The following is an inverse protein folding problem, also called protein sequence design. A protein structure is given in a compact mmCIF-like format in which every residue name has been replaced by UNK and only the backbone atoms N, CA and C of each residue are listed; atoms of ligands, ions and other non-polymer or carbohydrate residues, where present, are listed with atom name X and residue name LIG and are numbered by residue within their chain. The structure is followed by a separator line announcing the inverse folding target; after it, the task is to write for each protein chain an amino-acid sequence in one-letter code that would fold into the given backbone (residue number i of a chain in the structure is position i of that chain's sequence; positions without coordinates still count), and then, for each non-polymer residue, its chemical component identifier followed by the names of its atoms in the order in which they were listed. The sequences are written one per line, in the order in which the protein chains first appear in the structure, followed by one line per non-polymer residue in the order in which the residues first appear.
data_IF_896757826074
#
_entry.id   IF_896757826074
#
_cell.length_a   1.000
_cell.length_b   1.000
_cell.length_c   1.000
_cell.angle_alpha   90.00
_cell.angle_beta   90.00
_cell.angle_gamma   90.00
#
_symmetry.space_group_name_H-M   'P 1'
#
loop_
_entity.id
_entity.type
_entity.pdbx_description
1 polymer ?
#
# COMPACT_ATOMS: atom_id res chain seq x y z
N UNK A 1 -38.26 -37.63 24.42
CA UNK A 1 -38.01 -37.36 23.67
C UNK A 1 -38.84 -36.16 23.80
N UNK A 2 -37.99 -34.83 23.62
CA UNK A 2 -38.59 -33.08 23.55
C UNK A 2 -38.17 -32.46 22.99
N UNK A 3 -38.53 -31.78 22.21
CA UNK A 3 -37.61 -30.98 20.72
C UNK A 3 -37.18 -30.07 21.36
N UNK A 4 -35.55 -29.70 21.12
CA UNK A 4 -35.12 -28.28 21.09
C UNK A 4 -35.49 -27.78 20.22
N UNK A 5 -36.29 -26.93 20.07
CA UNK A 5 -36.72 -25.75 19.25
C UNK A 5 -35.62 -24.64 19.20
N UNK A 6 -35.50 -24.78 17.39
CA UNK A 6 -34.28 -23.99 17.12
C UNK A 6 -34.57 -22.54 17.29
N UNK A 7 -34.37 -21.92 18.31
CA UNK A 7 -34.17 -20.14 18.45
C UNK A 7 -33.13 -19.77 17.65
N UNK A 8 -33.38 -18.69 16.11
CA UNK A 8 -32.77 -18.28 15.45
C UNK A 8 -33.48 -17.99 14.37
N UNK A 9 -33.26 -17.15 13.88
CA UNK A 9 -33.39 -15.98 12.70
C UNK A 9 -34.47 -15.40 12.35
N UNK A 10 -35.60 -15.64 13.35
CA UNK A 10 -37.15 -15.41 12.55
C UNK A 10 -37.27 -13.45 12.75
N UNK A 11 -36.58 -12.89 13.30
CA UNK A 11 -36.97 -11.69 14.08
C UNK A 11 -36.57 -10.63 12.43
N UNK A 12 -35.56 -10.66 11.56
CA UNK A 12 -34.78 -9.35 10.74
C UNK A 12 -35.48 -9.54 9.85
N UNK A 13 -35.94 -10.48 8.85
CA UNK A 13 -37.00 -10.53 7.53
C UNK A 13 -38.33 -10.12 7.62
N UNK A 14 -39.38 -10.31 8.83
CA UNK A 14 -39.95 -9.68 9.42
C UNK A 14 -39.93 -8.16 9.51
N UNK A 15 -38.88 -7.82 10.07
CA UNK A 15 -38.67 -6.44 10.63
C UNK A 15 -38.55 -5.57 9.47
N UNK A 16 -37.44 -6.13 8.36
CA UNK A 16 -37.32 -5.42 7.26
C UNK A 16 -38.60 -5.53 6.33
N UNK A 17 -39.42 -6.62 5.71
CA UNK A 17 -40.71 -6.57 5.31
C UNK A 17 -41.86 -5.38 5.94
N UNK A 18 -41.95 -5.32 7.33
CA UNK A 18 -42.69 -4.67 7.77
C UNK A 18 -42.54 -2.78 7.49
N UNK A 19 -41.36 -2.36 7.52
CA UNK A 19 -40.46 -1.55 7.09
C UNK A 19 -40.82 -0.85 5.43
N UNK A 20 -40.47 -2.10 4.95
CA UNK A 20 -40.78 -2.12 3.31
C UNK A 20 -42.22 -1.65 3.29
N UNK A 21 -43.07 -2.50 3.72
CA UNK A 21 -44.82 -2.05 3.86
C UNK A 21 -45.22 -1.09 4.76
N UNK A 22 -44.18 -0.11 5.05
CA UNK A 22 -44.56 1.13 5.51
C UNK A 22 -45.59 0.93 7.01
N UNK A 23 -45.06 -0.17 7.90
CA UNK A 23 -45.94 -1.00 8.98
C UNK A 23 -45.57 -0.67 10.65
N UNK A 24 -44.00 -0.75 10.59
CA UNK A 24 -43.36 -0.67 11.73
C UNK A 24 -43.92 0.29 12.67
N UNK A 25 -44.22 0.76 13.95
CA UNK A 25 -44.35 1.30 15.23
C UNK A 25 -43.20 1.79 16.34
N UNK A 26 -42.74 3.05 15.60
CA UNK A 26 -41.94 3.74 16.63
C UNK A 26 -40.63 4.88 16.34
N UNK A 27 -40.53 4.45 14.56
CA UNK A 27 -39.55 5.53 13.74
C UNK A 27 -39.76 6.26 12.83
N UNK A 28 -39.28 7.49 13.53
CA UNK A 28 -39.45 8.84 12.99
C UNK A 28 -39.36 8.92 11.61
N UNK A 29 -40.70 9.17 10.47
CA UNK A 29 -40.55 10.27 9.61
C UNK A 29 -39.46 9.93 8.63
N UNK A 30 -38.92 8.87 7.87
CA UNK A 30 -38.19 9.01 6.75
C UNK A 30 -38.27 7.80 5.92
N UNK A 31 -39.54 8.20 5.22
CA UNK A 31 -39.97 7.42 3.99
C UNK A 31 -39.00 6.84 3.26
N UNK A 32 -38.64 5.97 2.64
CA UNK A 32 -38.79 4.96 1.47
C UNK A 32 -39.68 5.31 0.33
N UNK A 33 -39.86 7.00 0.28
CA UNK A 33 -41.10 7.32 -0.27
C UNK A 33 -42.23 7.15 0.32
N UNK A 34 -43.02 8.01 0.30
CA UNK A 34 -44.68 8.31 0.32
C UNK A 34 -44.75 8.28 -1.03
N UNK A 35 -44.69 7.17 -1.64
CA UNK A 35 -44.72 6.72 -2.93
C UNK A 35 -46.32 6.64 -2.88
N UNK A 36 -47.01 7.38 -3.84
CA UNK A 36 -48.20 7.73 -4.34
C UNK A 36 -48.45 6.02 -5.52
N UNK A 37 -49.57 5.85 -4.95
CA UNK A 37 -49.93 4.61 -5.79
C UNK A 37 -49.86 4.64 -7.48
N UNK A 38 -48.74 4.18 -7.56
CA UNK A 38 -48.82 4.85 -9.30
C UNK A 38 -48.19 3.47 -10.19
N UNK A 39 -47.90 1.92 -9.98
CA UNK A 39 -47.59 1.24 -10.65
C UNK A 39 -49.23 0.49 -11.38
N UNK A 40 -48.97 0.23 -12.62
CA UNK A 40 -50.55 0.13 -13.22
C UNK A 40 -51.24 -1.44 -12.70
N UNK A 41 -50.80 -2.08 -12.06
CA UNK A 41 -51.75 -3.19 -11.92
C UNK A 41 -52.79 -2.98 -10.78
N UNK A 42 -52.85 -2.09 -10.03
CA UNK A 42 -53.49 -2.34 -9.03
C UNK A 42 -55.15 -2.13 -9.09
N UNK A 43 -55.48 -2.04 -10.76
CA UNK A 43 -56.85 -1.51 -10.91
C UNK A 43 -57.62 -2.87 -10.63
N UNK A 44 -57.04 -3.94 -10.78
CA UNK A 44 -57.35 -5.34 -9.76
C UNK A 44 -56.95 -5.02 -8.57
N UNK A 45 -58.28 -5.49 -7.46
CA UNK A 45 -57.53 -5.48 -6.06
C UNK A 45 -57.08 -6.45 -6.09
N UNK A 46 -56.40 -6.77 -6.34
CA UNK A 46 -55.60 -8.37 -6.13
C UNK A 46 -53.81 -8.13 -6.06
N UNK A 47 -53.01 -7.90 -5.01
CA UNK A 47 -51.88 -7.95 -4.86
C UNK A 47 -50.76 -8.59 -5.68
N UNK A 48 -50.18 -8.03 -6.50
CA UNK A 48 -49.46 -9.18 -7.52
C UNK A 48 -48.66 -9.98 -6.81
N UNK A 49 -48.60 -11.45 -6.71
CA UNK A 49 -47.90 -12.46 -6.53
C UNK A 49 -46.56 -12.91 -7.86
N UNK A 50 -45.36 -13.35 -7.26
CA UNK A 50 -44.36 -13.57 -8.23
C UNK A 50 -43.95 -15.17 -7.42
N UNK A 51 -44.09 -16.06 -8.31
CA UNK A 51 -43.32 -17.29 -8.46
C UNK A 51 -41.69 -16.79 -8.36
N UNK A 52 -41.16 -18.17 -7.40
CA UNK A 52 -39.30 -17.99 -7.15
C UNK A 52 -38.63 -17.94 -8.62
N UNK A 53 -38.88 -18.17 -9.62
CA UNK A 53 -38.85 -18.61 -11.28
C UNK A 53 -39.30 -16.92 -11.87
N UNK A 54 -40.08 -16.24 -11.42
CA UNK A 54 -40.27 -14.97 -11.55
C UNK A 54 -38.98 -13.87 -10.82
N UNK A 55 -38.61 -14.39 -9.59
CA UNK A 55 -38.15 -13.49 -8.80
C UNK A 55 -36.58 -13.70 -9.51
N UNK A 56 -35.99 -14.93 -9.74
CA UNK A 56 -34.50 -14.88 -10.37
C UNK A 56 -34.83 -14.27 -11.46
N UNK A 57 -35.59 -13.97 -12.94
CA UNK A 57 -35.46 -13.62 -13.74
C UNK A 57 -35.83 -12.24 -13.78
N UNK A 58 -36.30 -11.52 -12.70
CA UNK A 58 -36.26 -10.10 -12.28
C UNK A 58 -35.02 -9.51 -11.21
N UNK A 59 -34.21 -10.00 -10.60
CA UNK A 59 -33.37 -10.08 -9.94
C UNK A 59 -32.27 -10.28 -9.75
N UNK A 60 -32.25 -11.54 -10.99
CA UNK A 60 -30.94 -12.18 -11.41
C UNK A 60 -30.06 -13.37 -10.51
N UNK A 61 -30.70 -13.11 -8.94
CA UNK A 61 -30.52 -14.17 -7.80
C UNK A 61 -31.01 -15.74 -8.28
N UNK A 62 -29.98 -16.63 -7.91
CA UNK A 62 -30.53 -17.67 -8.18
C UNK A 62 -31.95 -18.30 -7.48
N UNK A 63 -32.02 -19.31 -8.06
CA UNK A 63 -33.18 -20.26 -7.00
C UNK A 63 -32.65 -20.94 -5.67
N UNK A 64 -31.68 -21.03 -5.94
CA UNK A 64 -30.80 -21.58 -4.53
C UNK A 64 -30.06 -20.89 -3.81
N UNK A 65 -29.92 -19.49 -4.61
CA UNK A 65 -29.45 -18.08 -3.23
C UNK A 65 -31.10 -17.82 -2.57
N UNK A 66 -32.27 -17.39 -3.03
CA UNK A 66 -33.79 -17.14 -3.12
C UNK A 66 -33.89 -18.28 -2.16
N UNK A 67 -33.43 -19.19 -2.21
CA UNK A 67 -33.70 -20.56 -1.24
C UNK A 67 -32.88 -20.61 0.20
N UNK A 68 -31.87 -20.17 0.08
CA UNK A 68 -30.35 -19.75 1.09
C UNK A 68 -31.36 -18.49 2.00
N UNK A 69 -31.39 -17.60 1.55
CA UNK A 69 -31.83 -16.46 1.78
C UNK A 69 -33.53 -16.73 2.83
N UNK A 70 -34.46 -17.53 2.55
CA UNK A 70 -35.83 -18.04 2.86
C UNK A 70 -35.81 -19.01 3.53
N UNK A 71 -35.14 -19.54 3.37
CA UNK A 71 -34.99 -20.65 4.83
C UNK A 71 -33.63 -21.20 5.00
N UNK A 72 -33.77 -21.35 6.44
CA UNK A 72 -32.49 -21.54 7.39
C UNK A 72 -32.18 -23.48 7.02
N UNK A 73 -31.14 -23.05 6.60
CA UNK A 73 -30.65 -24.25 6.03
C UNK A 73 -29.68 -25.01 7.61
N UNK A 74 -30.06 -26.38 7.57
CA UNK A 74 -29.44 -27.57 8.87
C UNK A 74 -27.86 -27.09 8.58
N UNK A 75 -27.41 -27.28 7.77
CA UNK A 75 -26.00 -26.80 7.49
C UNK A 75 -25.32 -25.64 7.65
N UNK A 76 -25.25 -24.85 8.72
CA UNK A 76 -24.70 -23.52 8.65
C UNK A 76 -24.58 -22.33 7.34
N UNK A 77 -25.34 -22.58 5.90
CA UNK A 77 -24.97 -21.74 4.95
C UNK A 77 -26.27 -20.95 4.76
N UNK A 78 -27.60 -21.55 4.86
CA UNK A 78 -28.65 -20.86 4.77
C UNK A 78 -28.85 -19.86 6.05
N UNK A 79 -29.00 -18.56 5.34
CA UNK A 79 -29.48 -17.43 6.63
C UNK A 79 -30.98 -17.69 7.04
N UNK A 80 -31.65 -17.87 6.65
CA UNK A 80 -33.22 -18.10 6.70
C UNK A 80 -33.41 -16.32 7.23
N UNK A 81 -32.90 -15.31 6.60
CA UNK A 81 -33.42 -14.08 6.81
C UNK A 81 -34.38 -13.43 6.49
N UNK A 82 -35.00 -14.18 5.36
CA UNK A 82 -36.36 -13.28 4.41
C UNK A 82 -37.31 -14.19 4.43
N UNK A 83 -38.68 -13.53 5.18
CA UNK A 83 -39.57 -14.77 4.77
C UNK A 83 -40.77 -14.05 3.75
N UNK A 84 -40.92 -15.36 2.94
CA UNK A 84 -41.90 -14.72 1.88
C UNK A 84 -43.39 -14.68 1.53
N UNK A 85 -43.92 -13.40 1.56
CA UNK A 85 -45.52 -13.29 1.49
C UNK A 85 -46.42 -14.49 1.87
N UNK A 86 -46.18 -15.24 0.77
CA UNK A 86 -46.72 -16.67 1.66
C UNK A 86 -45.48 -17.86 1.43
N UNK A 87 -45.48 -18.34 2.63
CA UNK A 87 -44.72 -19.88 2.89
C UNK A 87 -45.38 -20.86 2.75
N UNK A 88 -45.58 -21.94 2.08
CA UNK A 88 -46.03 -23.16 2.05
C UNK A 88 -45.17 -24.27 2.00
N UNK A 89 -45.02 -25.63 2.41
CA UNK A 89 -44.20 -26.70 2.21
C UNK A 89 -44.56 -26.98 0.55
N UNK A 90 -43.00 -26.55 -0.35
CA UNK A 90 -43.02 -26.85 -1.49
C UNK A 90 -43.76 -25.69 -2.28
N UNK A 91 -44.20 -24.99 -1.59
CA UNK A 91 -44.76 -23.55 -2.43
C UNK A 91 -44.59 -22.04 -1.64
N UNK A 92 -43.53 -20.94 -1.99
CA UNK A 92 -43.56 -20.09 -1.93
C UNK A 92 -44.07 -18.83 -3.11
N UNK A 93 -44.91 -17.94 -2.43
CA UNK A 93 -45.44 -16.50 -3.18
C UNK A 93 -44.67 -15.49 -2.46
N UNK A 94 -43.80 -14.87 -3.60
CA UNK A 94 -43.17 -13.23 -3.02
C UNK A 94 -44.37 -12.19 -3.80
N UNK A 95 -44.43 -11.27 -2.84
CA UNK A 95 -44.88 -9.71 -2.80
C UNK A 95 -44.14 -8.41 -3.60
N UNK A 96 -44.62 -7.30 -3.38
CA UNK A 96 -43.40 -6.50 -4.06
C UNK A 96 -42.74 -5.91 -3.14
N UNK A 97 -43.05 -6.01 -1.81
CA UNK A 97 -41.98 -6.03 -0.63
C UNK A 97 -40.58 -6.83 -0.74
N UNK A 98 -40.98 -8.21 -0.80
CA UNK A 98 -40.16 -9.30 -1.14
C UNK A 98 -39.33 -9.25 -2.32
N UNK A 99 -39.97 -8.43 -3.93
CA UNK A 99 -38.88 -8.06 -4.83
C UNK A 99 -37.96 -7.15 -4.42
N UNK A 100 -38.19 -6.07 -4.04
CA UNK A 100 -37.31 -5.03 -3.58
C UNK A 100 -36.45 -5.01 -2.56
N UNK A 101 -36.68 -6.05 -1.84
CA UNK A 101 -35.51 -6.66 -0.36
C UNK A 101 -34.23 -7.65 -1.41
N UNK A 102 -34.98 -8.59 -2.19
CA UNK A 102 -34.33 -8.94 -3.49
C UNK A 102 -33.45 -8.34 -4.05
N UNK A 103 -34.09 -7.26 -4.97
CA UNK A 103 -33.35 -6.11 -5.49
C UNK A 103 -31.93 -5.64 -4.93
N UNK A 104 -32.13 -5.12 -3.52
CA UNK A 104 -31.09 -4.24 -2.74
C UNK A 104 -30.05 -5.62 -2.45
N UNK A 105 -30.59 -6.97 -1.88
CA UNK A 105 -29.51 -7.77 -2.00
C UNK A 105 -28.87 -8.41 -3.38
N UNK A 106 -29.22 -8.02 -4.59
CA UNK A 106 -28.84 -8.36 -5.38
C UNK A 106 -27.54 -7.21 -5.83
N UNK A 107 -27.98 -5.61 -5.51
CA UNK A 107 -27.09 -4.55 -5.46
C UNK A 107 -26.21 -4.69 -4.66
N UNK A 108 -25.87 -5.43 -3.34
CA UNK A 108 -25.28 -5.36 -2.00
C UNK A 108 -23.99 -6.52 -2.38
N UNK A 109 -24.77 -7.58 -2.99
CA UNK A 109 -23.65 -8.46 -4.20
C UNK A 109 -22.92 -8.21 -5.11
N UNK A 110 -23.70 -7.48 -5.75
CA UNK A 110 -22.89 -6.65 -6.84
C UNK A 110 -21.47 -6.25 -6.59
N UNK A 111 -21.68 -5.32 -5.35
CA UNK A 111 -20.59 -4.65 -4.82
C UNK A 111 -19.78 -5.08 -3.49
N UNK A 112 -20.10 -6.68 -3.66
CA UNK A 112 -18.95 -7.15 -3.50
C UNK A 112 -19.29 -8.04 -1.84
N UNK A 113 -20.78 -7.45 -1.22
CA UNK A 113 -21.00 -8.29 -0.01
C UNK A 113 -20.81 -10.07 -0.18
N UNK A 114 -20.35 -10.30 0.98
CA UNK A 114 -20.92 -12.11 1.04
C UNK A 114 -22.49 -12.18 1.56
N UNK A 115 -23.12 -13.42 1.30
CA UNK A 115 -24.33 -13.86 1.75
C UNK A 115 -24.42 -13.20 3.23
N UNK A 116 -22.84 -13.44 4.08
CA UNK A 116 -23.09 -12.61 5.39
C UNK A 116 -22.88 -11.40 5.99
N UNK A 117 -22.96 -10.94 5.42
CA UNK A 117 -22.53 -9.63 5.26
C UNK A 117 -23.64 -8.77 5.07
N UNK A 118 -24.50 -9.27 4.08
CA UNK A 118 -25.75 -8.92 3.91
C UNK A 118 -27.03 -8.61 4.82
N UNK A 119 -26.95 -9.64 5.73
CA UNK A 119 -27.61 -9.28 6.67
C UNK A 119 -27.60 -7.98 7.74
N UNK A 120 -26.20 -7.71 7.98
CA UNK A 120 -25.90 -6.58 8.62
C UNK A 120 -26.07 -5.21 7.75
N UNK A 121 -25.59 -5.24 6.34
CA UNK A 121 -25.72 -4.22 5.56
C UNK A 121 -27.37 -3.36 5.66
N UNK A 122 -28.47 -4.96 5.56
CA UNK A 122 -29.63 -4.44 5.04
C UNK A 122 -30.26 -4.12 6.62
N UNK A 123 -29.84 -4.38 7.55
CA UNK A 123 -30.29 -3.78 8.80
C UNK A 123 -29.28 -2.50 9.09
N UNK A 124 -28.07 -2.72 8.81
CA UNK A 124 -27.68 -0.84 8.50
C UNK A 124 -28.90 0.40 7.82
N UNK A 125 -28.97 -0.51 6.53
CA UNK A 125 -29.87 0.31 6.08
C UNK A 125 -31.39 1.18 6.57
N UNK A 126 -31.82 0.21 7.43
CA UNK A 126 -33.12 0.43 8.38
C UNK A 126 -32.62 1.47 9.05
N UNK A 127 -31.70 1.55 10.06
CA UNK A 127 -31.50 2.48 10.87
C UNK A 127 -31.45 4.29 10.77
N UNK A 128 -32.02 5.25 11.55
CA UNK A 128 -31.93 6.37 11.01
C UNK A 128 -30.85 6.98 11.30
N UNK A 129 -29.96 6.33 11.27
CA UNK A 129 -28.31 7.01 11.40
C UNK A 129 -27.27 7.06 10.12
N UNK A 130 -26.14 7.42 10.30
CA UNK A 130 -24.95 7.16 9.43
C UNK A 130 -24.35 5.38 8.76
N UNK A 131 -25.06 4.71 9.98
CA UNK A 131 -24.97 3.27 10.00
C UNK A 131 -24.70 2.53 8.32
N UNK A 132 -25.09 2.83 7.25
CA UNK A 132 -25.56 2.06 6.26
C UNK A 132 -24.03 2.57 5.49
N UNK A 133 -23.77 3.94 5.82
CA UNK A 133 -23.09 4.88 4.75
C UNK A 133 -21.48 4.36 5.22
N UNK A 134 -21.45 4.26 6.72
CA UNK A 134 -20.33 3.28 7.60
C UNK A 134 -20.32 2.50 7.14
N UNK A 135 -21.05 1.09 7.14
CA UNK A 135 -20.75 0.11 6.14
C UNK A 135 -20.45 -0.16 4.72
N UNK A 136 -20.97 0.93 3.64
CA UNK A 136 -20.32 1.33 2.41
C UNK A 136 -19.19 1.70 2.45
N UNK A 137 -18.88 2.90 3.41
CA UNK A 137 -17.50 3.22 3.13
C UNK A 137 -16.48 2.06 3.65
N UNK A 138 -16.69 1.14 4.67
CA UNK A 138 -15.52 0.40 4.87
C UNK A 138 -15.84 -0.75 4.08
N UNK A 139 -16.59 -0.75 3.42
CA UNK A 139 -16.46 -2.26 2.18
C UNK A 139 -15.58 -1.76 1.19
N UNK A 140 -15.79 0.01 0.62
CA UNK A 140 -15.05 0.22 -0.29
C UNK A 140 -13.81 0.63 0.45
N UNK A 141 -13.05 0.71 1.22
CA UNK A 141 -11.95 0.87 1.68
C UNK A 141 -11.21 -0.56 1.92
N UNK A 142 -11.93 -1.38 2.01
CA UNK A 142 -11.20 -3.07 2.08
C UNK A 142 -10.74 -3.26 0.49
N UNK A 143 -11.98 -2.81 -0.68
CA UNK A 143 -11.98 -2.93 -1.93
C UNK A 143 -11.03 -2.33 -2.63
N UNK A 144 -10.47 -1.03 -1.82
CA UNK A 144 -9.36 0.05 -2.60
C UNK A 144 -7.84 -0.64 -2.15
N UNK A 145 -8.04 -1.24 -1.01
CA UNK A 145 -7.46 -2.02 -0.45
C UNK A 145 -6.98 -3.53 -0.97
N UNK A 146 -7.88 -3.88 -1.75
CA UNK A 146 -7.70 -5.03 -2.70
C UNK A 146 -6.76 -4.72 -3.78
N UNK A 147 -7.54 -3.78 -4.51
CA UNK A 147 -7.29 -3.31 -5.78
C UNK A 147 -5.71 -3.16 -5.63
N UNK A 148 -5.16 -2.34 -4.91
CA UNK A 148 -3.79 -1.95 -4.34
C UNK A 148 -2.58 -3.09 -4.11
N UNK A 149 -3.41 -4.34 -3.87
CA UNK A 149 -2.64 -5.48 -3.46
C UNK A 149 -2.44 -6.14 -4.94
N UNK A 150 -3.60 -5.99 -5.71
CA UNK A 150 -3.35 -6.54 -6.93
C UNK A 150 -2.78 -5.88 -7.79
N UNK A 151 -2.70 -4.85 -8.02
CA UNK A 151 -1.98 -3.81 -9.03
C UNK A 151 -0.48 -3.99 -8.35
N UNK A 152 0.00 -3.88 -7.17
CA UNK A 152 1.52 -4.28 -6.83
C UNK A 152 1.74 -5.59 -7.21
N UNK A 153 0.91 -6.82 -6.84
CA UNK A 153 1.51 -8.23 -7.86
C UNK A 153 1.33 -8.19 -9.18
N UNK A 154 1.14 -7.20 -9.93
CA UNK A 154 1.08 -6.88 -11.71
C UNK A 154 1.95 -6.65 -11.40
N UNK A 155 2.09 -5.69 -10.90
CA UNK A 155 3.71 -4.27 -11.17
C UNK A 155 4.58 -5.66 -11.01
N UNK A 156 4.53 -6.64 -9.68
CA UNK A 156 5.66 -7.33 -9.58
C UNK A 156 5.43 -8.90 -10.99
N UNK A 157 4.68 -9.07 -11.55
CA UNK A 157 5.11 -9.76 -12.48
C UNK A 157 5.12 -9.02 -13.72
N UNK A 158 4.97 -7.90 -14.20
CA UNK A 158 5.67 -6.74 -15.11
C UNK A 158 6.97 -6.98 -15.38
N UNK A 159 7.50 -6.66 -13.79
CA UNK A 159 9.32 -7.06 -13.59
C UNK A 159 9.90 -8.39 -13.76
N UNK A 160 9.23 -9.05 -13.32
CA UNK A 160 9.59 -10.42 -13.47
C UNK A 160 9.63 -11.13 -14.77
N UNK A 161 8.82 -10.41 -15.61
CA UNK A 161 8.62 -10.92 -17.11
C UNK A 161 9.88 -10.14 -17.75
N UNK A 162 10.09 -8.70 -17.67
CA UNK A 162 11.58 -8.33 -18.21
C UNK A 162 12.41 -9.06 -17.75
N UNK A 163 13.05 -9.40 -16.27
CA UNK A 163 14.41 -10.40 -15.82
C UNK A 163 14.49 -11.47 -16.57
N UNK A 164 13.45 -12.08 -17.04
CA UNK A 164 12.73 -13.52 -17.74
C UNK A 164 13.49 -13.68 -19.06
N UNK A 165 13.70 -11.86 -19.72
CA UNK A 165 14.04 -12.00 -21.36
C UNK A 165 15.68 -11.77 -21.47
N UNK A 166 16.58 -11.64 -19.98
CA UNK A 166 17.79 -11.68 -19.92
C UNK A 166 18.39 -12.92 -19.64
N UNK A 167 19.38 -13.21 -20.09
CA UNK A 167 20.11 -14.55 -20.52
C UNK A 167 20.10 -15.11 -19.45
N UNK A 168 20.10 -16.46 -19.48
CA UNK A 168 19.49 -17.33 -17.90
C UNK A 168 20.69 -17.28 -17.25
N UNK A 169 21.81 -17.42 -17.33
CA UNK A 169 22.86 -17.00 -16.27
C UNK A 169 23.08 -15.56 -15.77
N UNK A 170 22.39 -14.38 -16.13
CA UNK A 170 22.27 -13.21 -15.83
C UNK A 170 20.96 -13.06 -15.04
N UNK A 171 19.63 -13.99 -15.33
CA UNK A 171 18.34 -13.86 -14.88
C UNK A 171 18.33 -12.93 -13.36
N UNK A 172 18.89 -13.95 -12.28
CA UNK A 172 18.82 -13.72 -11.24
C UNK A 172 19.69 -12.36 -10.86
N UNK A 173 20.35 -11.99 -11.38
CA UNK A 173 20.89 -10.38 -11.13
C UNK A 173 19.75 -9.46 -12.00
N UNK A 174 19.23 -9.67 -13.13
CA UNK A 174 18.12 -8.93 -13.83
C UNK A 174 16.99 -9.04 -12.70
N UNK A 175 16.82 -10.01 -12.07
CA UNK A 175 15.48 -9.60 -11.05
C UNK A 175 16.28 -8.76 -9.64
N UNK A 176 17.36 -9.35 -9.33
CA UNK A 176 17.69 -8.06 -8.28
C UNK A 176 17.89 -7.10 -8.81
N UNK A 177 18.28 -6.83 -9.76
CA UNK A 177 18.38 -5.16 -10.48
C UNK A 177 17.04 -4.29 -10.57
N UNK A 178 16.06 -5.16 -10.83
CA UNK A 178 14.67 -4.80 -10.60
C UNK A 178 14.18 -3.95 -9.57
N UNK A 179 14.52 -5.31 -8.56
CA UNK A 179 13.78 -5.13 -6.89
C UNK A 179 14.80 -3.78 -6.35
N UNK A 180 16.44 -4.15 -6.47
CA UNK A 180 17.11 -2.68 -5.70
C UNK A 180 16.25 -1.39 -6.57
N UNK A 181 16.33 -1.20 -7.88
CA UNK A 181 15.93 -0.06 -9.08
C UNK A 181 14.33 0.37 -8.33
N UNK A 182 13.55 -0.49 -7.66
CA UNK A 182 12.11 -0.09 -7.43
C UNK A 182 12.20 0.30 -5.73
N UNK A 183 13.13 -0.45 -5.12
CA UNK A 183 13.68 0.11 -3.53
C UNK A 183 13.96 0.99 -3.67
N UNK A 184 15.17 1.42 -4.41
CA UNK A 184 15.55 3.20 -4.30
C UNK A 184 14.60 3.80 -4.78
N UNK A 185 13.76 3.94 -5.94
CA UNK A 185 12.79 4.73 -6.26
C UNK A 185 12.10 4.68 -5.21
N UNK A 186 11.24 4.38 -4.27
CA UNK A 186 10.85 4.10 -3.33
C UNK A 186 11.28 5.01 -1.98
N UNK A 187 12.13 4.77 -2.32
CA UNK A 187 13.30 5.38 -0.64
C UNK A 187 13.60 6.66 -0.93
N UNK A 188 13.67 7.19 -2.24
CA UNK A 188 13.93 8.61 -2.56
C UNK A 188 12.41 9.05 -2.52
N UNK A 189 11.49 8.83 -3.07
CA UNK A 189 9.97 9.19 -2.83
C UNK A 189 9.55 9.58 -1.17
N UNK A 190 9.68 8.26 -0.46
CA UNK A 190 9.61 8.89 1.01
C UNK A 190 10.33 10.04 1.48
N UNK A 191 11.34 9.68 0.81
CA UNK A 191 12.67 11.12 2.09
C UNK A 191 12.42 12.44 0.88
N UNK A 192 11.83 12.69 0.14
CA UNK A 192 11.57 13.82 -0.80
C UNK A 192 10.22 14.38 0.39
N UNK A 193 9.06 13.26 0.52
CA UNK A 193 7.77 13.44 1.09
C UNK A 193 8.27 14.18 2.28
N UNK A 194 8.97 13.22 3.00
CA UNK A 194 9.69 14.20 4.46
C UNK A 194 10.31 15.41 4.40
N UNK A 195 10.91 15.61 3.40
CA UNK A 195 12.13 16.32 3.42
C UNK A 195 11.71 18.07 2.95
N UNK A 196 10.68 17.52 2.09
CA UNK A 196 9.90 18.57 1.23
C UNK A 196 10.88 19.15 0.27
N UNK A 197 12.37 18.40 0.05
CA UNK A 197 13.33 18.62 -1.07
C UNK A 197 13.00 19.65 -2.31
N UNK A 198 13.64 20.29 -3.04
CA UNK A 198 13.71 21.03 -4.21
C UNK A 198 13.99 19.67 -5.23
N UNK A 199 12.93 19.63 -6.46
CA UNK A 199 12.77 18.81 -7.26
C UNK A 199 14.15 18.81 -7.84
N UNK A 200 15.19 19.82 -8.03
CA UNK A 200 16.53 19.61 -8.48
C UNK A 200 17.45 18.40 -7.82
N UNK A 201 16.94 18.36 -6.29
CA UNK A 201 17.54 17.43 -5.40
C UNK A 201 17.20 16.24 -5.40
N UNK A 202 15.98 16.33 -5.78
CA UNK A 202 15.67 14.78 -5.51
C UNK A 202 15.80 14.08 -6.77
N UNK A 203 15.83 14.85 -8.15
CA UNK A 203 16.52 14.38 -9.54
C UNK A 203 18.00 13.81 -9.06
N UNK A 204 18.69 14.74 -8.41
CA UNK A 204 20.03 14.01 -8.30
C UNK A 204 20.45 12.90 -7.33
N UNK A 205 19.52 13.03 -6.16
CA UNK A 205 19.53 11.83 -5.23
C UNK A 205 19.14 10.66 -6.18
N UNK A 206 18.07 10.51 -6.87
CA UNK A 206 17.36 9.69 -7.20
C UNK A 206 18.43 8.75 -8.63
N UNK A 207 18.79 9.59 -9.23
CA UNK A 207 20.16 9.33 -9.83
C UNK A 207 21.31 8.76 -8.98
N UNK A 208 21.98 9.03 -8.32
CA UNK A 208 22.72 8.50 -7.40
C UNK A 208 22.47 7.24 -6.59
N UNK A 209 21.15 7.44 -6.20
CA UNK A 209 20.93 5.86 -5.73
C UNK A 209 20.43 5.12 -6.88
N UNK A 210 20.46 5.31 -8.01
CA UNK A 210 20.52 4.35 -8.80
C UNK A 210 21.98 3.96 -9.31
N UNK A 211 23.28 4.66 -9.19
CA UNK A 211 24.66 4.79 -9.33
C UNK A 211 24.97 3.82 -8.29
N UNK A 212 24.14 3.16 -7.15
CA UNK A 212 24.58 3.34 -5.89
C UNK A 212 23.87 1.06 -6.58
N UNK A 213 22.78 1.26 -6.95
CA UNK A 213 22.33 0.39 -6.90
C UNK A 213 23.16 -0.72 -8.43
N UNK A 214 23.48 0.24 -8.99
CA UNK A 214 24.39 -0.62 -10.21
C UNK A 214 25.62 -0.87 -9.61
N UNK A 215 26.20 -0.17 -8.71
CA UNK A 215 27.57 -0.56 -8.46
C UNK A 215 27.60 -1.86 -7.38
N UNK A 216 26.76 -1.88 -6.67
CA UNK A 216 26.06 -3.24 -5.67
C UNK A 216 25.82 -4.43 -6.82
N UNK A 217 25.01 -3.68 -7.79
CA UNK A 217 25.24 -5.43 -8.76
C UNK A 217 26.26 -5.19 -9.67
N UNK A 218 27.06 -4.67 -10.03
CA UNK A 218 28.71 -4.91 -10.52
C UNK A 218 29.85 -5.39 -10.09
N UNK A 219 29.71 -5.57 -8.64
CA UNK A 219 30.41 -6.13 -7.79
C UNK A 219 29.47 -7.73 -7.72
N UNK A 220 27.73 -7.69 -7.34
CA UNK A 220 27.72 -8.92 -7.69
C UNK A 220 27.99 -10.09 -8.67
N UNK A 221 28.37 -9.49 -10.03
CA UNK A 221 28.34 -9.93 -11.49
C UNK A 221 29.63 -10.08 -11.37
N UNK A 222 30.85 -10.15 -10.55
CA UNK A 222 32.58 -10.00 -11.15
C UNK A 222 32.98 -9.10 -11.10
N UNK A 223 32.03 -8.01 -12.02
CA UNK A 223 32.57 -7.00 -12.45
C UNK A 223 33.46 -6.34 -11.60
N UNK A 224 34.23 -6.10 -11.65
CA UNK A 224 35.66 -5.39 -11.04
C UNK A 224 35.06 -4.18 -11.16
N UNK A 225 35.69 -3.44 -10.42
CA UNK A 225 35.89 -2.05 -10.36
C UNK A 225 36.79 -1.38 -11.84
N UNK A 226 36.46 -0.75 -12.71
CA UNK A 226 37.04 -0.65 -13.64
C UNK A 226 38.36 -0.21 -13.06
N UNK A 227 39.49 -1.11 -13.44
CA UNK A 227 40.96 -0.52 -12.92
C UNK A 227 41.57 0.60 -13.15
N UNK A 228 41.42 0.82 -14.08
CA UNK A 228 42.36 1.72 -15.21
C UNK A 228 42.05 2.93 -15.89
N UNK A 229 40.89 3.31 -15.78
CA UNK A 229 40.08 4.73 -16.03
C UNK A 229 39.19 5.60 -14.82
N UNK A 230 40.34 6.60 -14.20
CA UNK A 230 39.41 7.50 -13.23
C UNK A 230 38.13 7.96 -13.55
N UNK A 231 37.21 6.56 -12.82
CA UNK A 231 36.25 6.50 -12.98
C UNK A 231 35.08 7.34 -11.79
N UNK A 232 34.41 8.43 -12.39
CA UNK A 232 33.59 9.12 -11.44
C UNK A 232 32.77 8.35 -11.15
N UNK A 233 31.87 8.39 -9.96
CA UNK A 233 30.40 7.88 -9.51
C UNK A 233 30.60 7.12 -8.70
N UNK A 234 29.88 5.96 -8.01
CA UNK A 234 29.65 5.34 -6.87
C UNK A 234 30.49 3.94 -7.26
N UNK A 235 30.38 3.17 -8.23
CA UNK A 235 31.37 1.64 -8.31
C UNK A 235 33.12 2.00 -7.33
N UNK A 236 33.58 2.75 -7.60
CA UNK A 236 35.23 2.53 -7.35
C UNK A 236 35.24 2.92 -6.14
N UNK A 237 34.15 3.46 -5.21
CA UNK A 237 33.91 3.58 -3.70
C UNK A 237 33.56 2.09 -2.98
N UNK A 238 32.65 1.17 -3.32
CA UNK A 238 32.52 0.03 -2.85
C UNK A 238 33.07 -0.47 -2.17
N UNK A 239 34.00 -1.01 -3.16
CA UNK A 239 35.20 -1.87 -2.26
C UNK A 239 35.95 -1.28 -0.96
N UNK A 240 35.89 0.30 -0.94
CA UNK A 240 36.52 1.19 0.29
C UNK A 240 35.24 0.83 1.36
N UNK A 241 34.05 0.92 1.10
CA UNK A 241 33.11 1.17 2.08
C UNK A 241 33.00 -0.44 2.90
N UNK A 242 33.16 -1.69 1.79
CA UNK A 242 32.85 -3.04 2.29
C UNK A 242 33.86 -3.27 3.24
N UNK A 243 35.46 -2.56 3.32
CA UNK A 243 36.37 -2.74 4.13
C UNK A 243 36.23 -1.87 5.40
N UNK A 244 35.74 -1.10 5.20
CA UNK A 244 34.84 -0.01 6.33
C UNK A 244 34.24 -0.81 7.18
N UNK A 245 32.63 -1.00 6.64
CA UNK A 245 32.11 -2.05 7.12
C UNK A 245 32.60 -3.64 7.93
N UNK A 246 33.41 -4.21 7.19
CA UNK A 246 34.24 -5.49 7.91
C UNK A 246 34.99 -4.88 9.14
N UNK A 247 35.59 -3.89 9.13
CA UNK A 247 36.62 -3.11 9.87
C UNK A 247 35.63 -2.82 11.31
N UNK A 248 34.68 -2.36 11.10
CA UNK A 248 33.81 -1.86 12.31
C UNK A 248 32.86 -3.41 12.72
N UNK A 249 32.52 -3.67 12.00
CA UNK A 249 32.23 -5.43 12.76
C UNK A 249 32.86 -6.42 13.37
N UNK A 250 34.41 -6.40 12.61
CA UNK A 250 35.39 -7.64 13.38
C UNK A 250 35.58 -6.71 14.43
N UNK A 251 35.44 -5.04 15.05
CA UNK A 251 35.88 -3.84 16.28
C UNK A 251 34.19 -4.48 17.40
N UNK A 252 33.23 -5.10 16.57
CA UNK A 252 31.83 -4.87 17.75
C UNK A 252 31.33 -3.70 17.79
N UNK A 253 31.75 -2.92 16.89
CA UNK A 253 31.32 -1.29 16.71
C UNK A 253 29.61 -1.59 16.97
N UNK A 254 29.40 -0.58 17.74
CA UNK A 254 28.18 -0.39 17.96
C UNK A 254 27.37 1.04 16.32
N UNK A 255 26.58 0.52 16.30
CA UNK A 255 25.87 1.08 14.83
C UNK A 255 25.66 2.92 14.68
N UNK A 256 25.78 3.31 16.46
CA UNK A 256 25.82 4.88 16.55
C UNK A 256 27.72 5.17 17.10
N UNK A 257 28.26 4.65 16.84
CA UNK A 257 30.22 5.00 16.87
C UNK A 257 29.93 6.01 15.45
N UNK A 258 31.39 7.09 16.16
CA UNK A 258 31.44 7.85 15.26
C UNK A 258 32.13 7.34 13.88
N UNK A 259 32.50 6.14 13.92
CA UNK A 259 33.09 5.24 12.93
C UNK A 259 31.82 4.73 11.65
N UNK A 260 30.48 4.78 12.31
CA UNK A 260 29.90 4.35 11.81
C UNK A 260 29.05 5.40 10.63
N UNK A 261 29.24 6.32 11.53
CA UNK A 261 27.99 7.98 11.17
C UNK A 261 28.47 8.47 10.18
N UNK A 262 30.70 8.05 10.15
CA UNK A 262 31.23 8.71 9.49
C UNK A 262 30.80 7.54 7.97
N UNK A 263 30.78 6.38 7.77
CA UNK A 263 30.67 5.75 6.60
C UNK A 263 29.13 6.33 6.31
N UNK A 264 28.36 5.91 7.03
CA UNK A 264 26.96 6.46 6.23
C UNK A 264 27.00 8.11 5.62
N UNK A 265 27.68 8.70 5.82
CA UNK A 265 27.70 10.47 5.30
C UNK A 265 28.64 10.14 4.16
N UNK A 266 29.63 9.38 4.12
CA UNK A 266 30.09 9.34 2.94
C UNK A 266 29.21 8.47 2.11
N UNK A 267 28.29 7.20 2.52
CA UNK A 267 27.89 6.82 1.53
C UNK A 267 26.87 7.74 0.60
N UNK A 268 26.20 8.54 1.86
CA UNK A 268 25.23 9.58 1.42
C UNK A 268 25.94 10.71 0.80
N UNK A 269 26.76 11.39 0.77
CA UNK A 269 27.13 12.48 0.29
C UNK A 269 27.37 11.80 -1.35
N UNK A 270 28.20 10.41 -1.59
CA UNK A 270 28.27 9.92 -2.70
C UNK A 270 27.03 9.78 -3.48
N UNK A 271 26.17 9.32 -2.94
CA UNK A 271 24.60 9.64 -3.40
C UNK A 271 24.01 10.75 -3.94
N UNK A 272 24.41 12.10 -3.02
CA UNK A 272 23.93 13.42 -3.32
C UNK A 272 24.77 13.77 -4.36
N UNK A 273 26.25 13.40 -5.03
CA UNK A 273 26.34 13.28 -6.76
C UNK A 273 27.74 14.12 -6.36
N UNK A 274 28.19 14.62 -5.49
CA UNK A 274 28.96 15.55 -5.09
C UNK A 274 30.78 15.33 -5.26
N UNK A 275 30.62 13.71 -5.16
CA UNK A 275 31.97 12.87 -5.13
C UNK A 275 33.10 12.31 -6.31
N UNK A 276 33.56 13.87 -6.94
CA UNK A 276 34.61 13.79 -7.79
C UNK A 276 35.12 14.79 -7.88
N UNK A 277 34.82 16.11 -6.78
CA UNK A 277 35.47 18.04 -7.66
C UNK A 277 36.46 18.00 -6.42
N UNK A 278 36.46 16.99 -5.24
CA UNK A 278 37.78 18.17 -4.42
C UNK A 278 39.30 17.51 -4.72
N UNK A 279 39.33 17.26 -5.60
CA UNK A 279 40.66 16.23 -5.48
C UNK A 279 41.70 16.84 -6.44
N UNK A 280 41.78 18.19 -6.26
CA UNK A 280 42.97 19.52 -6.63
C UNK A 280 43.03 20.53 -5.47
N UNK A 281 43.58 20.99 -4.59
CA UNK A 281 43.89 22.20 -4.14
C UNK A 281 44.64 21.74 -2.56
N UNK A 282 45.60 21.05 -3.04
CA UNK A 282 46.80 20.85 -2.27
C UNK A 282 48.06 21.90 -2.40
N UNK A 283 47.54 23.22 -2.73
CA UNK A 283 48.43 23.97 -3.31
C UNK A 283 48.90 25.56 -1.80
N UNK A 284 49.97 25.29 -1.29
CA UNK A 284 50.43 26.43 -0.25
C UNK A 284 49.17 27.53 0.19
N UNK A 285 49.25 27.27 1.41
CA UNK A 285 49.36 28.92 2.01
C UNK A 285 50.78 29.40 1.77
N UNK A 286 49.98 30.80 2.02
CA UNK A 286 51.34 31.75 1.46
C UNK A 286 51.30 32.15 0.05
N UNK A 287 50.11 33.52 -0.59
CA UNK A 287 49.97 34.14 -1.01
C UNK A 287 48.53 34.40 -1.70
N UNK A 288 47.64 35.17 -1.01
CA UNK A 288 47.29 36.25 -1.92
C UNK A 288 45.99 36.90 -0.79
N UNK A 289 46.46 37.76 -0.27
CA UNK A 289 45.69 38.93 0.22
C UNK A 289 45.52 39.50 -1.19
N UNK A 290 44.62 39.63 -1.76
CA UNK A 290 44.06 41.22 -2.38
C UNK A 290 43.23 40.73 -3.58
N UNK A 291 41.93 40.46 -3.41
CA UNK A 291 40.88 40.94 -4.39
C UNK A 291 39.65 41.04 -3.79
N UNK A 292 39.24 42.43 -3.37
CA UNK A 292 37.96 42.68 -3.22
C UNK A 292 36.91 42.35 -4.08
N UNK A 293 36.06 41.22 -3.91
CA UNK A 293 34.63 40.72 -4.44
C UNK A 293 33.44 40.94 -3.38
N UNK A 294 32.94 41.98 -3.28
CA UNK A 294 31.93 41.90 -2.29
C UNK A 294 30.19 41.21 -3.04
N UNK A 295 30.42 40.26 -3.88
CA UNK A 295 29.92 39.87 -4.43
C UNK A 295 29.42 38.28 -4.28
N UNK A 296 30.14 37.38 -3.10
CA UNK A 296 30.42 36.00 -3.27
C UNK A 296 29.37 35.53 -1.88
N UNK A 297 29.07 36.07 -0.80
CA UNK A 297 28.72 35.61 0.43
C UNK A 297 27.46 34.97 0.65
N UNK A 298 26.54 35.70 -0.49
CA UNK A 298 25.32 34.48 -0.76
C UNK A 298 24.95 33.53 -1.63
N UNK A 299 25.84 33.47 -2.86
CA UNK A 299 25.72 32.08 -3.17
C UNK A 299 26.50 31.49 -2.67
N UNK A 300 27.68 31.63 -1.82
CA UNK A 300 28.46 30.66 -0.98
C UNK A 300 27.47 29.65 0.08
N UNK A 301 26.57 30.37 0.69
CA UNK A 301 25.47 30.39 1.74
C UNK A 301 24.60 29.37 1.15
N UNK A 302 24.09 30.01 0.22
CA UNK A 302 22.79 29.73 -0.73
C UNK A 302 23.67 28.05 -0.90
N UNK A 303 24.55 27.97 -1.86
CA UNK A 303 25.47 26.43 -2.07
C UNK A 303 25.66 25.77 -1.05
N UNK A 304 26.02 26.18 0.50
CA UNK A 304 26.14 25.97 1.47
C UNK A 304 25.00 24.81 1.91
N UNK A 305 23.86 25.67 1.96
CA UNK A 305 22.28 25.35 2.31
C UNK A 305 21.96 24.66 1.61
N UNK A 306 22.53 24.58 0.01
CA UNK A 306 21.58 23.18 -0.78
C UNK A 306 22.62 22.38 -0.97
N UNK A 307 23.46 22.11 -0.37
CA UNK A 307 24.22 20.70 -0.28
C UNK A 307 23.65 20.51 1.07
N UNK A 308 23.49 20.97 2.30
CA UNK A 308 22.90 20.51 3.56
C UNK A 308 21.64 19.64 3.20
N UNK A 309 20.73 20.08 2.33
CA UNK A 309 19.29 19.72 2.16
C UNK A 309 19.38 18.71 1.25
N UNK A 310 20.38 18.30 0.26
CA UNK A 310 20.68 17.44 -0.88
C UNK A 310 21.39 15.99 -0.14
N UNK A 311 22.48 16.43 1.01
CA UNK A 311 22.61 15.42 1.91
C UNK A 311 21.84 14.77 2.81
N UNK A 312 20.85 15.82 3.58
CA UNK A 312 19.94 15.77 4.83
C UNK A 312 19.19 14.45 3.43
N UNK A 313 18.40 14.75 2.42
CA UNK A 313 17.56 13.65 1.85
C UNK A 313 18.04 12.60 0.91
N UNK A 314 20.05 12.02 0.70
CA UNK A 314 20.54 11.34 0.48
C UNK A 314 20.46 10.29 1.24
N UNK A 315 20.51 10.92 2.28
CA UNK A 315 20.68 10.31 4.29
C UNK A 315 19.42 9.45 4.44
N UNK A 316 18.37 10.41 4.34
CA UNK A 316 17.39 9.43 4.76
C UNK A 316 17.12 8.47 3.60
N UNK A 317 17.35 8.71 2.49
CA UNK A 317 16.61 8.02 1.02
C UNK A 317 17.59 6.27 1.18
N UNK A 318 18.44 6.38 1.86
CA UNK A 318 20.05 6.08 1.97
C UNK A 318 19.28 4.85 3.49
N UNK A 319 18.65 5.32 4.20
CA UNK A 319 18.30 5.12 5.62
C UNK A 319 17.23 4.35 5.10
N UNK A 320 16.03 4.48 4.51
CA UNK A 320 14.70 4.14 3.98
C UNK A 320 15.00 2.85 2.92
N UNK A 321 15.67 2.92 1.88
CA UNK A 321 16.48 2.22 1.28
C UNK A 321 17.41 0.50 2.22
N UNK A 322 17.94 1.27 3.11
CA UNK A 322 18.90 -0.28 4.04
C UNK A 322 17.47 -0.74 4.68
N UNK A 323 16.27 0.02 5.28
CA UNK A 323 15.70 -0.41 6.11
C UNK A 323 14.59 -1.29 5.10
N UNK A 324 14.42 -1.41 4.18
CA UNK A 324 13.70 -2.51 3.33
C UNK A 324 14.51 -3.76 3.00
N UNK A 325 13.68 -4.64 3.31
CA UNK A 325 14.30 -6.36 3.62
C UNK A 325 14.47 -6.88 2.37
N UNK A 326 14.13 -6.42 1.20
CA UNK A 326 14.30 -6.44 -0.41
C UNK A 326 15.59 -6.28 -0.74
N UNK A 327 16.30 -5.78 0.04
CA UNK A 327 17.33 -5.03 -0.11
C UNK A 327 18.63 -6.17 0.48
N UNK A 328 17.93 -7.14 1.70
CA UNK A 328 18.83 -7.44 2.33
C UNK A 328 19.73 -8.62 2.15
N UNK A 329 19.86 -9.26 1.13
CA UNK A 329 20.35 -10.49 0.53
C UNK A 329 21.71 -9.88 -0.42
N UNK A 330 21.21 -8.69 -1.37
CA UNK A 330 22.22 -7.91 -2.10
C UNK A 330 23.18 -7.44 -1.22
N UNK A 331 22.86 -6.56 -0.34
CA UNK A 331 23.66 -5.98 0.88
C UNK A 331 24.76 -6.84 1.60
N UNK A 332 24.29 -7.66 2.69
CA UNK A 332 25.35 -9.24 2.97
C UNK A 332 26.03 -9.20 1.92
N UNK A 333 25.52 -9.74 0.49
CA UNK A 333 26.80 -10.13 -0.27
C UNK A 333 27.67 -9.52 -0.85
N UNK A 334 27.28 -8.27 -0.94
CA UNK A 334 28.38 -7.13 -1.02
C UNK A 334 29.30 -6.86 -0.13
N UNK A 335 28.80 -6.45 0.99
CA UNK A 335 29.37 -6.06 1.99
C UNK A 335 29.81 -6.85 3.21
N UNK A 336 29.51 -8.14 3.29
CA UNK A 336 29.83 -9.06 4.27
C UNK A 336 28.57 -9.15 5.26
N UNK A 337 28.59 -10.33 5.89
CA UNK A 337 27.81 -10.97 6.83
C UNK A 337 27.45 -9.81 8.27
N UNK A 338 26.12 -9.78 8.27
CA UNK A 338 25.73 -8.51 9.40
C UNK A 338 25.65 -7.40 8.96
N UNK A 339 26.23 -6.77 7.36
CA UNK A 339 26.28 -5.67 7.04
C UNK A 339 24.52 -5.01 7.10
N UNK A 340 23.91 -5.84 6.80
CA UNK A 340 22.93 -4.90 7.08
C UNK A 340 21.95 -4.55 7.63
N UNK A 341 21.97 -5.19 8.34
CA UNK A 341 21.36 -4.79 9.90
C UNK A 341 22.12 -4.01 10.48
N UNK A 342 23.61 -3.83 10.36
CA UNK A 342 24.42 -2.77 11.02
C UNK A 342 24.32 -1.12 10.18
N UNK A 343 24.46 -1.52 8.68
CA UNK A 343 24.27 -0.26 8.12
C UNK A 343 22.59 0.03 8.24
N UNK A 344 21.91 -0.39 8.45
CA UNK A 344 20.28 -0.37 8.32
C UNK A 344 20.22 0.60 9.80
N UNK A 345 20.81 0.36 10.75
CA UNK A 345 20.72 0.88 12.22
C UNK A 345 21.96 2.17 12.05
N UNK A 346 22.98 2.20 11.53
CA UNK A 346 23.64 3.19 11.19
C UNK A 346 22.89 3.99 10.86
N UNK A 347 22.96 3.88 9.79
CA UNK A 347 21.75 4.95 8.88
C UNK A 347 20.22 5.80 9.86
N UNK A 348 19.86 4.81 10.46
CA UNK A 348 18.86 5.46 11.37
C UNK A 348 19.33 6.23 12.64
N UNK A 349 20.37 6.11 12.85
CA UNK A 349 20.80 6.58 14.47
C UNK A 349 21.72 8.17 13.76
N UNK A 350 22.24 8.35 11.99
CA UNK A 350 22.13 9.01 11.82
C UNK A 350 20.92 10.07 11.42
N UNK A 351 19.92 9.65 10.80
CA UNK A 351 18.65 10.82 10.84
C UNK A 351 18.45 11.42 12.06
N UNK A 352 18.60 10.44 13.21
CA UNK A 352 18.20 10.44 14.72
C UNK A 352 18.47 11.86 15.16
N UNK A 353 20.55 11.63 14.87
CA UNK A 353 21.99 12.49 15.09
C UNK A 353 21.36 13.86 14.31
N UNK A 354 20.54 14.09 13.27
CA UNK A 354 20.36 14.95 12.17
C UNK A 354 19.40 15.65 12.69
N UNK A 355 18.18 15.35 13.07
CA UNK A 355 16.97 15.72 13.64
C UNK A 355 16.93 15.84 14.96
N UNK A 356 18.20 15.72 15.61
CA UNK A 356 18.22 16.28 16.91
C UNK A 356 18.85 17.82 16.72
N UNK A 357 19.73 18.09 15.67
CA UNK A 357 20.83 18.91 15.45
C UNK A 357 19.85 20.15 14.76
N UNK A 358 18.33 20.11 14.33
CA UNK A 358 17.89 20.69 14.09
C UNK A 358 16.81 21.25 14.75
N UNK A 359 16.88 21.03 16.14
CA UNK A 359 15.90 21.03 17.09
C UNK A 359 16.51 21.87 18.04
#
# INVERSE_FOLDING_TARGET
MKERQGLGATGAGRELRAWLLGRSPGLGVHMLAARLPGGTAWRAREVPMWKRSDVERLTGLTRHMIQDLCNPNTSRDGLGFWEPAISKPGYSRFDEGDLLAFYLVRQLMKAGFTLKEIESAVFDLMEDDDSFERTLRRKATVLHRRRAELDSKLSALEYLEVAATAATDDRLYAVMEVALTQSAERAVQVATTETQAAEADEVLVRRGMRELVAAVLGVLRGEGAPAEMGGRGIAPLVAGWARAVADLLADDAAPATAGAQRLIRKMAHAVAGEGASAGRHAGNACDALASEDAGNARDVLASECTSSARDALAVRALAAFLNESENGVPIELVFGEGSFAFLAQAAVARVNDMDKQLR
#
